data_IF_518901916960
#
_entry.id   IF_518901916960
#
_cell.length_a   1.000
_cell.length_b   1.000
_cell.length_c   1.000
_cell.angle_alpha   90.00
_cell.angle_beta   90.00
_cell.angle_gamma   90.00
#
_symmetry.space_group_name_H-M   'P 1'
#
loop_
_entity.id
_entity.type
_entity.pdbx_description
1 polymer ?
#
# COMPACT_ATOMS: atom_id res chain seq x y z
N UNK A 1 21.86 8.78 -11.47
CA UNK A 1 19.97 8.25 -11.60
C UNK A 1 19.18 8.58 -12.21
N UNK A 2 18.74 9.81 -12.70
CA UNK A 2 17.79 10.52 -13.00
C UNK A 2 17.58 9.91 -14.71
N UNK A 3 19.26 10.05 -14.96
CA UNK A 3 18.90 9.67 -16.64
C UNK A 3 18.60 8.45 -16.82
N UNK A 4 18.53 7.05 -16.20
CA UNK A 4 17.79 6.00 -16.00
C UNK A 4 16.22 6.22 -15.72
N UNK A 5 16.28 6.62 -14.96
CA UNK A 5 14.11 6.95 -14.53
C UNK A 5 13.71 7.34 -16.10
N UNK A 6 14.59 8.21 -16.67
CA UNK A 6 14.29 9.19 -17.85
C UNK A 6 14.22 7.94 -19.12
N UNK A 7 14.98 7.18 -19.33
CA UNK A 7 14.52 6.18 -19.96
C UNK A 7 13.69 4.65 -19.71
N UNK A 8 13.23 4.80 -18.66
CA UNK A 8 12.65 3.94 -18.37
C UNK A 8 10.76 5.13 -17.97
N UNK A 9 10.76 6.03 -18.65
CA UNK A 9 9.84 7.00 -18.55
C UNK A 9 8.94 7.10 -17.34
N UNK A 10 9.41 7.37 -16.47
CA UNK A 10 9.51 7.90 -14.91
C UNK A 10 9.43 9.36 -14.89
N UNK A 11 10.66 9.89 -14.96
CA UNK A 11 10.81 11.46 -15.94
C UNK A 11 10.96 11.27 -17.10
N UNK A 12 10.68 13.04 -17.33
CA UNK A 12 10.75 13.44 -18.87
C UNK A 12 12.14 14.61 -18.62
N UNK A 13 12.82 14.08 -19.28
CA UNK A 13 14.54 15.04 -19.76
C UNK A 13 13.84 16.25 -20.66
N UNK A 14 14.04 17.50 -20.58
CA UNK A 14 13.41 18.39 -21.13
C UNK A 14 14.52 18.78 -21.84
N UNK A 15 15.42 18.58 -22.01
CA UNK A 15 16.50 18.58 -23.44
C UNK A 15 17.58 17.26 -23.46
N UNK A 16 17.57 16.15 -24.02
CA UNK A 16 18.16 14.89 -24.47
C UNK A 16 19.42 15.75 -25.04
N UNK A 17 19.85 16.16 -25.87
CA UNK A 17 21.26 16.70 -26.76
C UNK A 17 21.91 17.65 -25.62
N UNK A 18 21.84 17.98 -24.20
CA UNK A 18 22.77 18.90 -23.56
C UNK A 18 24.11 17.90 -22.67
N UNK A 19 24.83 17.64 -22.35
CA UNK A 19 25.83 16.93 -21.53
C UNK A 19 25.31 16.49 -20.43
N UNK A 20 25.56 15.18 -19.72
CA UNK A 20 24.73 14.52 -18.80
C UNK A 20 24.63 15.74 -17.34
N UNK A 21 25.63 16.27 -17.05
CA UNK A 21 25.09 17.13 -15.54
C UNK A 21 24.46 18.92 -16.16
N UNK A 22 24.12 19.03 -17.20
CA UNK A 22 23.23 20.23 -17.82
C UNK A 22 21.94 19.63 -18.09
N UNK A 23 21.44 18.22 -18.38
CA UNK A 23 20.21 17.75 -18.25
C UNK A 23 19.36 18.05 -17.16
N UNK A 24 18.13 18.69 -17.67
CA UNK A 24 17.31 19.37 -16.71
C UNK A 24 15.97 17.83 -16.60
N UNK A 25 15.22 17.12 -15.68
CA UNK A 25 13.91 16.53 -15.43
C UNK A 25 13.14 16.70 -14.79
N UNK A 26 11.62 16.46 -15.14
CA UNK A 26 10.82 16.91 -14.75
C UNK A 26 10.05 15.48 -14.32
N UNK A 27 9.01 15.59 -13.21
CA UNK A 27 8.40 14.74 -13.10
C UNK A 27 6.90 14.84 -13.39
N UNK A 28 6.29 13.80 -14.49
CA UNK A 28 5.01 14.30 -15.25
C UNK A 28 3.82 14.32 -14.05
N UNK A 29 3.53 15.19 -14.05
CA UNK A 29 1.96 15.73 -13.23
C UNK A 29 1.15 14.01 -13.02
N UNK A 30 1.00 13.39 -14.48
CA UNK A 30 0.30 12.39 -14.20
C UNK A 30 1.19 10.86 -13.61
N UNK A 31 1.93 11.04 -13.38
CA UNK A 31 3.03 10.08 -12.25
C UNK A 31 3.13 10.77 -10.82
N UNK A 32 2.23 12.06 -10.56
CA UNK A 32 2.67 12.51 -9.15
C UNK A 32 1.76 11.41 -8.41
N UNK A 33 0.79 11.62 -8.56
CA UNK A 33 -0.07 10.58 -7.57
C UNK A 33 0.21 9.30 -7.32
N UNK A 34 0.79 8.56 -8.63
CA UNK A 34 1.31 6.94 -8.29
C UNK A 34 2.42 7.06 -7.41
N UNK A 35 3.41 8.17 -7.59
CA UNK A 35 5.47 7.96 -7.51
C UNK A 35 5.13 8.47 -6.07
N UNK A 36 4.50 9.94 -5.46
CA UNK A 36 5.04 10.90 -4.49
C UNK A 36 3.55 11.09 -3.69
N UNK A 37 2.55 10.70 -3.98
CA UNK A 37 1.22 10.22 -2.89
C UNK A 37 1.25 9.69 -2.32
N UNK A 38 1.35 9.48 -1.09
CA UNK A 38 1.02 7.85 -0.40
C UNK A 38 -0.38 7.80 0.09
N UNK A 39 -1.19 9.16 0.30
CA UNK A 39 -2.79 8.87 0.26
C UNK A 39 -3.48 8.92 -0.58
N UNK A 40 -2.96 8.70 -2.16
CA UNK A 40 -3.72 8.05 -3.14
C UNK A 40 -3.61 6.55 -2.98
N UNK A 41 -4.86 6.54 -3.40
CA UNK A 41 -5.65 5.12 -3.70
C UNK A 41 -4.79 4.44 -5.18
N UNK A 42 -4.04 5.04 -5.84
CA UNK A 42 -3.26 4.73 -6.87
C UNK A 42 -1.66 4.65 -6.47
N UNK A 43 -1.49 5.04 -5.09
CA UNK A 43 0.05 5.09 -4.96
C UNK A 43 0.75 3.77 -5.27
N UNK A 44 2.00 3.70 -5.97
CA UNK A 44 2.71 2.92 -6.24
C UNK A 44 4.18 2.72 -5.34
N UNK A 45 4.29 3.95 -4.57
CA UNK A 45 5.56 3.90 -4.22
C UNK A 45 5.51 3.09 -3.01
N UNK A 46 5.02 2.05 -2.39
CA UNK A 46 5.44 1.08 -1.77
C UNK A 46 6.15 0.02 -2.43
N UNK A 47 5.42 -0.60 -3.64
CA UNK A 47 5.48 -1.74 -3.80
C UNK A 47 7.38 -1.64 -4.18
N UNK A 48 7.96 -1.05 -4.76
CA UNK A 48 9.76 -0.91 -4.90
C UNK A 48 10.66 -1.51 -3.50
N UNK A 49 9.80 -1.55 -2.26
CA UNK A 49 10.21 -2.44 -0.92
C UNK A 49 9.64 -3.80 -0.81
N UNK A 50 8.98 -4.00 -1.76
CA UNK A 50 8.38 -5.58 -1.83
C UNK A 50 9.00 -5.98 -2.93
N UNK A 51 9.83 -5.81 -3.95
CA UNK A 51 10.67 -5.98 -4.89
C UNK A 51 12.17 -6.44 -3.65
N UNK A 52 12.57 -5.77 -3.26
CA UNK A 52 13.88 -5.56 -2.36
C UNK A 52 13.54 -6.74 -1.73
N UNK A 53 12.46 -6.80 -0.74
CA UNK A 53 11.79 -8.06 0.30
C UNK A 53 11.61 -9.35 -0.49
N UNK A 54 11.10 -9.76 -1.68
CA UNK A 54 11.10 -10.79 -3.04
C UNK A 54 12.67 -11.36 -2.98
N UNK A 55 13.48 -10.05 -3.34
CA UNK A 55 14.83 -10.46 -3.64
C UNK A 55 15.59 -11.36 -2.82
N UNK A 56 15.52 -10.24 -0.94
CA UNK A 56 15.80 -11.30 -0.10
C UNK A 56 14.96 -12.22 0.36
N UNK A 57 14.00 -13.27 0.17
CA UNK A 57 13.54 -13.83 0.80
C UNK A 57 13.25 -14.96 -0.51
N UNK A 58 13.76 -14.88 -1.57
CA UNK A 58 14.17 -15.53 -2.92
C UNK A 58 14.83 -16.67 -2.30
N UNK A 59 15.96 -17.18 -2.13
CA UNK A 59 16.63 -18.51 -1.43
C UNK A 59 16.00 -19.14 -0.44
N UNK A 60 15.21 -18.35 0.14
CA UNK A 60 14.53 -19.50 1.38
C UNK A 60 13.14 -20.20 0.44
N UNK A 61 12.35 -19.22 -0.02
CA UNK A 61 11.31 -19.87 -0.93
C UNK A 61 11.59 -21.25 -1.91
N UNK A 62 12.96 -20.53 -2.56
CA UNK A 62 13.35 -22.15 -3.26
C UNK A 62 13.77 -23.64 -2.43
N UNK A 63 14.28 -23.03 -0.89
CA UNK A 63 14.76 -23.91 -0.06
C UNK A 63 13.03 -24.98 -0.09
N UNK A 64 12.35 -24.11 0.67
CA UNK A 64 11.14 -24.35 0.94
C UNK A 64 10.30 -24.91 0.06
N UNK A 65 10.44 -24.62 -1.51
CA UNK A 65 10.01 -25.36 -2.41
C UNK A 65 10.50 -26.97 -2.58
N UNK A 66 11.72 -26.69 -2.82
CA UNK A 66 12.45 -28.16 -2.96
C UNK A 66 12.21 -29.10 -2.24
N UNK A 67 12.04 -28.72 -0.16
CA UNK A 67 12.29 -29.41 0.58
C UNK A 67 10.47 -29.93 0.70
N UNK A 68 9.39 -29.33 0.40
CA UNK A 68 8.33 -29.01 1.22
C UNK A 68 7.88 -28.52 2.36
N UNK A 69 9.30 -27.57 2.91
CA UNK A 69 8.82 -26.76 4.02
C UNK A 69 8.25 -25.30 3.71
N UNK A 70 8.28 -24.55 4.49
CA UNK A 70 7.74 -23.24 4.18
C UNK A 70 8.49 -21.80 5.13
N UNK A 71 8.16 -20.90 4.43
CA UNK A 71 8.82 -19.50 4.84
C UNK A 71 8.29 -19.05 6.56
N UNK A 72 8.22 -18.69 7.54
CA UNK A 72 7.77 -17.99 8.44
C UNK A 72 7.70 -16.21 8.09
N UNK A 73 6.70 -15.47 8.34
CA UNK A 73 6.07 -14.10 7.82
C UNK A 73 7.27 -13.42 8.64
N UNK A 74 7.91 -13.96 9.64
CA UNK A 74 9.07 -12.93 10.19
C UNK A 74 10.07 -13.02 9.28
N UNK A 75 9.92 -14.00 8.15
CA UNK A 75 11.65 -14.30 7.86
C UNK A 75 11.66 -12.94 6.44
N UNK A 76 10.40 -12.40 6.12
CA UNK A 76 9.95 -11.20 5.41
C UNK A 76 10.55 -9.84 5.93
N UNK A 77 10.87 -10.19 6.96
CA UNK A 77 11.51 -8.56 7.47
C UNK A 77 10.67 -7.35 7.78
N UNK A 78 10.77 -6.51 8.22
CA UNK A 78 10.11 -5.25 8.43
C UNK A 78 9.56 -4.63 7.33
N UNK A 79 10.69 -4.97 6.17
CA UNK A 79 10.32 -3.75 4.96
C UNK A 79 8.72 -4.62 4.25
N UNK A 80 8.37 -5.46 4.22
CA UNK A 80 7.22 -6.13 3.97
C UNK A 80 6.31 -5.82 4.44
N UNK A 81 6.15 -6.09 6.03
CA UNK A 81 5.07 -5.45 6.98
C UNK A 81 5.11 -3.97 6.45
N UNK A 82 5.97 -3.18 6.49
CA UNK A 82 5.99 -2.03 6.09
C UNK A 82 5.27 -1.34 4.63
N UNK A 83 5.69 -1.76 3.78
CA UNK A 83 5.22 -2.11 2.64
C UNK A 83 3.99 -2.14 2.34
N UNK A 84 3.18 -2.84 2.93
CA UNK A 84 2.06 -3.32 3.17
C UNK A 84 1.01 -2.82 3.59
N UNK A 85 1.67 -2.78 4.85
CA UNK A 85 1.05 -1.35 5.53
C UNK A 85 0.42 -0.03 4.77
N UNK A 86 1.19 0.17 3.99
CA UNK A 86 1.41 1.41 3.55
C UNK A 86 0.78 1.54 2.49
N UNK A 87 0.90 -0.13 1.73
CA UNK A 87 -0.32 0.29 0.76
C UNK A 87 -1.53 -0.30 0.77
N UNK A 88 -1.99 -0.73 1.60
CA UNK A 88 -3.55 -1.23 1.96
C UNK A 88 -3.99 0.25 2.64
N UNK A 89 -3.14 1.42 3.37
CA UNK A 89 -4.11 2.43 3.98
C UNK A 89 -4.73 3.40 3.32
N UNK A 90 -4.45 3.83 2.20
CA UNK A 90 -5.05 4.67 1.45
C UNK A 90 -6.34 3.92 0.98
N UNK A 91 -6.81 2.95 0.75
CA UNK A 91 -8.11 2.17 0.34
C UNK A 91 -8.70 1.83 1.77
N UNK A 92 -7.98 1.26 2.63
CA UNK A 92 -8.82 1.00 4.16
C UNK A 92 -9.24 2.71 4.87
N UNK A 93 -8.64 3.70 4.77
CA UNK A 93 -9.09 5.38 4.76
C UNK A 93 -10.30 5.92 4.16
N UNK A 94 -10.09 5.80 3.00
CA UNK A 94 -10.72 6.30 2.35
C UNK A 94 -11.97 5.75 1.23
N UNK A 95 -11.88 4.24 1.35
CA UNK A 95 -13.22 3.70 0.76
C UNK A 95 -13.65 2.39 2.01
N UNK A 96 -13.11 1.85 2.37
CA UNK A 96 -13.38 0.45 3.15
C UNK A 96 -15.15 1.29 3.75
N UNK A 97 -15.28 2.36 4.44
CA UNK A 97 -16.48 2.67 5.16
C UNK A 97 -17.52 2.87 4.13
N UNK A 98 -17.00 3.73 2.66
CA UNK A 98 -18.07 4.48 2.11
C UNK A 98 -18.15 3.73 0.60
N UNK A 99 -17.11 2.28 0.39
CA UNK A 99 -17.67 1.31 -1.21
C UNK A 99 -17.52 -0.09 -0.60
N UNK A 100 -16.75 -0.30 0.36
CA UNK A 100 -16.28 -1.86 0.44
C UNK A 100 -17.41 -1.92 1.11
N UNK A 101 -17.64 -1.49 2.66
CA UNK A 101 -18.48 -2.38 3.46
C UNK A 101 -19.54 -2.08 2.49
N UNK A 102 -20.11 -1.05 2.24
CA UNK A 102 -21.72 -1.15 1.57
C UNK A 102 -22.14 -2.08 0.33
N UNK A 103 -20.66 -2.96 -0.30
CA UNK A 103 -20.93 -3.75 -1.17
C UNK A 103 -21.25 -5.54 -0.56
N UNK A 104 -20.97 -4.99 0.61
CA UNK A 104 -21.34 -6.72 1.70
C UNK A 104 -22.63 -6.23 2.14
N UNK A 105 -23.99 -6.53 1.50
CA UNK A 105 -25.04 -5.83 1.81
C UNK A 105 -25.98 -6.47 3.09
N UNK A 106 -25.12 -7.89 3.18
CA UNK A 106 -25.52 -8.44 4.64
C UNK A 106 -24.88 -8.02 6.12
N UNK A 107 -23.99 -7.59 5.59
CA UNK A 107 -22.68 -6.93 6.63
C UNK A 107 -23.17 -5.33 6.88
N UNK A 108 -23.20 -4.47 5.67
CA UNK A 108 -23.81 -3.42 5.81
C UNK A 108 -24.99 -3.35 6.08
N UNK A 109 -26.23 -4.03 6.16
CA UNK A 109 -27.22 -3.75 6.73
C UNK A 109 -27.48 -4.06 8.24
N UNK A 110 -25.89 -5.17 8.94
CA UNK A 110 -25.66 -5.35 10.21
C UNK A 110 -25.73 -4.25 11.15
N UNK A 111 -24.72 -4.17 10.15
CA UNK A 111 -24.01 -2.48 11.19
C UNK A 111 -25.02 -1.14 11.06
N UNK A 112 -25.70 -0.86 10.44
CA UNK A 112 -26.63 -0.03 10.21
C UNK A 112 -27.89 -0.18 11.01
N UNK A 113 -28.26 -1.69 11.44
CA UNK A 113 -29.67 -1.96 12.31
C UNK A 113 -29.87 -1.63 13.73
N UNK A 114 -30.79 -1.58 14.15
CA UNK A 114 -30.68 -0.54 15.67
C UNK A 114 -30.94 -1.92 16.36
N UNK A 115 -30.42 -2.43 17.63
CA UNK A 115 -29.60 -2.05 18.25
C UNK A 115 -27.80 -1.79 17.56
N UNK A 116 -26.96 -0.88 17.40
CA UNK A 116 -26.02 -1.02 16.45
C UNK A 116 -24.95 -2.52 17.13
N UNK A 117 -24.49 -2.81 15.43
CA UNK A 117 -23.35 -3.92 15.60
C UNK A 117 -22.37 -3.59 16.90
N UNK A 118 -21.89 -4.60 17.47
CA UNK A 118 -20.54 -4.36 17.84
C UNK A 118 -19.58 -4.92 17.64
N UNK A 119 -18.78 -3.89 16.93
CA UNK A 119 -17.89 -4.59 16.19
C UNK A 119 -16.19 -4.63 16.92
N UNK A 120 -15.34 -5.64 16.86
CA UNK A 120 -14.14 -5.71 16.80
C UNK A 120 -13.15 -5.40 15.44
N UNK A 121 -12.19 -5.12 14.94
CA UNK A 121 -11.47 -4.69 13.83
C UNK A 121 -9.76 -5.56 14.13
N UNK A 122 -9.35 -6.47 14.10
CA UNK A 122 -7.90 -6.50 14.05
C UNK A 122 -7.75 -6.41 12.29
N UNK A 123 -6.67 -5.29 12.03
CA UNK A 123 -6.41 -4.99 10.29
C UNK A 123 -4.62 -5.77 10.74
N UNK A 124 -4.60 -7.01 10.45
CA UNK A 124 -3.37 -7.77 9.81
C UNK A 124 -2.45 -7.07 9.11
N UNK A 125 -2.85 -5.95 8.37
CA UNK A 125 -2.81 -5.81 7.08
C UNK A 125 -1.68 -4.01 7.07
N UNK A 126 -2.37 -3.92 8.52
CA UNK A 126 -1.75 -2.31 8.40
C UNK A 126 -1.66 -1.76 9.93
N UNK A 127 -0.11 -1.21 9.98
CA UNK A 127 0.07 -0.86 10.79
C UNK A 127 -0.25 -0.13 12.41
N UNK A 128 -1.56 0.56 11.63
CA UNK A 128 -2.73 1.02 12.68
C UNK A 128 -3.31 -0.20 13.92
N UNK A 129 -2.79 -1.70 13.89
CA UNK A 129 -3.28 -3.02 15.03
C UNK A 129 -2.33 -2.75 15.88
N UNK A 130 -0.91 -1.90 15.25
CA UNK A 130 0.11 -2.37 16.77
C UNK A 130 0.20 -0.78 17.85
N UNK A 131 -0.21 0.15 17.46
CA UNK A 131 -0.37 1.21 17.95
C UNK A 131 -2.30 2.13 18.31
N UNK A 132 -3.18 1.83 19.10
CA UNK A 132 -4.13 2.04 19.50
C UNK A 132 -5.29 2.87 18.57
N UNK A 133 -5.17 2.30 16.91
CA UNK A 133 -6.44 2.79 16.27
C UNK A 133 -7.95 2.17 16.32
N UNK A 134 -7.47 0.83 16.87
CA UNK A 134 -9.43 0.22 16.42
C UNK A 134 -10.69 1.15 16.78
N UNK A 135 -10.55 2.02 17.17
CA UNK A 135 -11.61 3.14 17.62
C UNK A 135 -12.29 4.21 16.59
N UNK A 136 -11.08 4.30 15.69
CA UNK A 136 -11.71 5.32 14.02
C UNK A 136 -12.16 5.01 13.97
N UNK A 137 -12.45 3.07 13.30
CA UNK A 137 -12.97 2.85 11.86
C UNK A 137 -13.96 2.72 12.43
N UNK A 138 -14.38 2.40 13.60
CA UNK A 138 -15.88 2.51 14.20
C UNK A 138 -16.61 3.63 14.32
N UNK A 139 -16.06 4.89 14.43
CA UNK A 139 -16.40 5.87 14.03
C UNK A 139 -16.56 6.49 13.19
N UNK A 140 -15.45 6.48 12.10
CA UNK A 140 -15.65 6.90 10.63
C UNK A 140 -16.84 6.45 9.81
N UNK A 141 -17.27 5.62 10.18
CA UNK A 141 -17.88 4.58 9.15
C UNK A 141 -19.43 5.69 9.68
N UNK A 142 -19.85 5.67 11.09
CA UNK A 142 -20.38 6.38 11.49
C UNK A 142 -20.74 8.15 11.16
N UNK A 143 -19.85 8.83 11.01
CA UNK A 143 -19.78 9.94 10.62
C UNK A 143 -20.41 10.49 9.33
N UNK A 144 -19.79 9.28 8.37
CA UNK A 144 -20.07 9.86 6.62
C UNK A 144 -21.21 8.87 6.45
N UNK A 145 -21.99 8.21 7.01
CA UNK A 145 -23.70 8.19 6.65
C UNK A 145 -24.75 8.42 7.46
#
# INVERSE_FOLDING_TARGET
MAGAQAVTGILDVDNANLPDNQRKYTLPAAHAAALTDLDSPFSMSPLPRFIVVAGYVMPKLLDAYCSGGGVSWSDYGPDAIEAQGDFNRPWLMQMFGSAILPAIEDVHSRLQANPPARVFGHCVWCRLGQHRHSESLSKGYRSRS
#
